data_IF_957950814535
#
_entry.id   IF_957950814535
#
_cell.length_a   1.000
_cell.length_b   1.000
_cell.length_c   1.000
_cell.angle_alpha   90.00
_cell.angle_beta   90.00
_cell.angle_gamma   90.00
#
_symmetry.space_group_name_H-M   'P 1'
#
loop_
_entity.id
_entity.type
_entity.pdbx_description
1 polymer ?
#
# COMPACT_ATOMS: atom_id res chain seq x y z
N UNK A 1 6.19 -7.70 -23.28
CA UNK A 1 4.44 -7.39 -23.64
C UNK A 1 3.96 -7.49 -22.57
N UNK A 2 3.61 -6.24 -21.56
CA UNK A 2 3.10 -6.40 -20.32
C UNK A 2 1.32 -6.99 -20.91
N UNK A 3 1.12 -8.12 -19.29
CA UNK A 3 -0.29 -8.31 -19.55
C UNK A 3 -1.41 -7.05 -19.78
N UNK A 4 -2.22 -7.65 -19.99
CA UNK A 4 -3.37 -6.49 -19.80
C UNK A 4 -3.82 -6.52 -18.47
N UNK A 5 -4.28 -5.15 -17.93
CA UNK A 5 -4.50 -4.97 -16.46
C UNK A 5 -6.23 -5.14 -16.30
N UNK A 6 -6.52 -5.78 -15.23
CA UNK A 6 -7.49 -6.30 -14.45
C UNK A 6 -8.69 -5.78 -15.20
N UNK A 7 -10.05 -5.91 -15.32
CA UNK A 7 -11.22 -4.98 -15.54
C UNK A 7 -11.70 -4.41 -14.16
N UNK A 8 -10.85 -5.40 -13.18
CA UNK A 8 -11.71 -5.13 -11.66
C UNK A 8 -10.48 -4.88 -10.69
N UNK A 9 -10.52 -4.15 -9.60
CA UNK A 9 -9.43 -4.12 -8.18
C UNK A 9 -8.98 -5.13 -8.06
N UNK A 10 -7.81 -5.45 -7.49
CA UNK A 10 -7.65 -6.57 -6.86
C UNK A 10 -7.94 -6.28 -5.27
N UNK A 11 -8.39 -7.47 -3.93
CA UNK A 11 -8.97 -7.33 -3.15
C UNK A 11 -7.51 -6.14 -2.27
N UNK A 12 -6.65 -5.81 -2.56
CA UNK A 12 -5.39 -5.18 -1.51
C UNK A 12 -5.36 -3.98 -2.37
N UNK A 13 -6.43 -3.86 -3.30
CA UNK A 13 -6.51 -1.95 -3.97
C UNK A 13 -7.82 -1.44 -3.41
N UNK A 14 -8.31 -0.97 -2.41
CA UNK A 14 -9.62 -1.29 -2.00
C UNK A 14 -9.90 0.28 -3.07
N UNK A 15 -10.52 0.52 -3.27
CA UNK A 15 -11.55 1.45 -3.97
C UNK A 15 -10.55 1.97 -5.48
N UNK A 16 -9.84 0.62 -6.10
CA UNK A 16 -9.21 0.71 -7.04
C UNK A 16 -7.98 1.94 -7.36
N UNK A 17 -7.77 2.82 -6.47
CA UNK A 17 -6.46 3.83 -6.30
C UNK A 17 -5.65 3.42 -7.58
N UNK A 18 -4.72 2.08 -7.55
CA UNK A 18 -3.73 1.84 -8.10
C UNK A 18 -3.48 1.44 -9.30
N UNK A 19 -5.24 0.31 -9.36
CA UNK A 19 -5.59 0.09 -10.89
C UNK A 19 -6.49 1.71 -11.55
N UNK A 20 -6.33 2.96 -11.30
CA UNK A 20 -6.77 3.64 -11.58
C UNK A 20 -5.46 4.54 -12.57
N UNK A 21 -4.67 5.09 -11.74
CA UNK A 21 -3.10 5.35 -11.49
C UNK A 21 -2.05 4.48 -12.84
N UNK A 22 -2.45 3.13 -12.81
CA UNK A 22 -2.11 2.07 -14.12
C UNK A 22 -3.03 2.31 -15.09
N UNK A 23 -3.75 2.41 -15.64
CA UNK A 23 -4.97 3.10 -16.48
C UNK A 23 -4.64 4.14 -16.95
N UNK A 24 -4.74 5.43 -16.14
CA UNK A 24 -4.25 6.80 -16.18
C UNK A 24 -2.61 6.71 -16.84
N UNK A 25 -2.01 6.12 -16.39
CA UNK A 25 -0.31 6.25 -16.98
C UNK A 25 -0.16 8.27 -16.17
N UNK A 26 0.78 8.40 -17.71
CA UNK A 26 1.17 9.98 -17.71
C UNK A 26 0.16 10.70 -17.22
N UNK A 27 -1.21 10.76 -17.45
CA UNK A 27 -2.01 11.71 -17.15
C UNK A 27 -2.68 11.98 -16.07
N UNK A 28 -2.31 10.96 -15.01
CA UNK A 28 -2.62 11.28 -14.10
C UNK A 28 -2.11 12.43 -12.87
N UNK A 29 -3.31 13.36 -12.64
CA UNK A 29 -3.35 14.40 -11.94
C UNK A 29 -2.63 14.20 -10.46
N UNK A 30 -1.23 14.15 -10.18
CA UNK A 30 -0.91 14.04 -8.75
C UNK A 30 0.14 13.27 -8.29
N UNK A 31 1.11 13.42 -7.12
CA UNK A 31 2.24 12.71 -6.75
C UNK A 31 1.77 11.54 -6.73
N UNK A 32 2.55 10.08 -7.27
CA UNK A 32 2.32 9.19 -6.50
C UNK A 32 1.81 8.68 -4.90
N UNK A 33 2.77 9.55 -3.95
CA UNK A 33 2.98 10.18 -2.66
C UNK A 33 1.83 9.78 -2.19
N UNK A 34 1.27 10.52 -2.83
CA UNK A 34 -0.40 10.93 -2.27
C UNK A 34 -1.19 9.88 -2.53
N UNK A 35 -1.29 8.94 -3.61
CA UNK A 35 -1.67 8.44 -4.03
C UNK A 35 -1.50 6.43 -2.58
N UNK A 36 -0.42 6.67 -2.67
CA UNK A 36 0.20 5.36 -1.58
C UNK A 36 -0.33 5.31 -0.42
N UNK A 37 -0.24 6.51 0.20
CA UNK A 37 -1.07 7.13 1.84
C UNK A 37 -2.41 6.71 1.73
N UNK A 38 -3.05 7.43 0.90
CA UNK A 38 -4.72 7.42 0.09
C UNK A 38 -4.85 5.54 0.48
N UNK A 39 -4.33 4.54 -0.24
CA UNK A 39 -4.15 3.61 -0.21
C UNK A 39 -4.48 2.74 0.83
N UNK A 40 -2.96 3.13 1.55
CA UNK A 40 -2.60 2.70 2.71
C UNK A 40 -3.99 2.97 4.04
N UNK A 41 -4.50 4.03 4.09
CA UNK A 41 -5.76 4.68 4.33
C UNK A 41 -6.55 3.93 4.75
N UNK A 42 -6.80 3.01 3.29
CA UNK A 42 -8.08 2.37 2.79
C UNK A 42 -7.65 0.95 3.16
N UNK A 43 -6.43 0.56 3.61
CA UNK A 43 -6.51 -0.88 4.07
C UNK A 43 -7.17 -1.61 4.75
N UNK A 44 -7.34 -2.76 5.26
CA UNK A 44 -8.35 -3.58 5.87
C UNK A 44 -7.56 -3.62 7.42
N UNK A 45 -8.00 -3.41 8.30
CA UNK A 45 -7.47 -4.03 9.66
C UNK A 45 -6.91 -4.79 9.80
N UNK A 46 -5.68 -5.02 10.45
CA UNK A 46 -5.11 -6.44 10.46
C UNK A 46 -4.22 -6.98 9.38
N UNK A 47 -4.53 -5.72 7.57
CA UNK A 47 -3.44 -6.62 6.99
C UNK A 47 -2.52 -5.27 6.93
N UNK A 48 -1.20 -6.47 6.72
CA UNK A 48 -0.24 -5.41 6.61
C UNK A 48 0.52 -4.89 5.61
N UNK A 49 0.90 -3.93 5.47
CA UNK A 49 1.13 -2.57 4.78
C UNK A 49 1.90 -3.41 3.21
N UNK A 50 3.40 -4.28 3.85
CA UNK A 50 4.37 -5.02 3.03
C UNK A 50 4.05 -5.78 2.43
N UNK A 51 2.54 -7.02 3.23
CA UNK A 51 2.35 -7.94 2.50
C UNK A 51 1.23 -7.47 1.38
N UNK A 52 0.67 -6.18 1.75
CA UNK A 52 -0.55 -5.94 0.69
C UNK A 52 -0.17 -5.53 -0.65
N UNK A 53 1.47 -4.47 -0.76
CA UNK A 53 1.94 -4.06 -1.49
C UNK A 53 2.96 -5.18 -2.42
N UNK A 54 2.90 -6.36 -1.77
CA UNK A 54 3.58 -7.24 -2.29
C UNK A 54 2.68 -8.13 -3.31
N UNK A 55 1.17 -8.09 -2.73
CA UNK A 55 0.20 -8.78 -3.36
C UNK A 55 -0.01 -7.73 -4.44
N UNK A 56 -0.44 -6.53 -4.47
CA UNK A 56 -0.47 -6.15 -5.66
C UNK A 56 0.31 -6.10 -6.97
N UNK A 57 1.65 -6.14 -6.44
CA UNK A 57 2.85 -6.30 -7.35
C UNK A 57 2.56 -7.37 -7.83
N UNK A 58 2.21 -8.50 -7.12
CA UNK A 58 1.46 -9.83 -8.20
C UNK A 58 0.45 -9.35 -9.36
N UNK A 59 -0.42 -9.26 -8.40
CA UNK A 59 -1.93 -9.19 -8.69
C UNK A 59 -1.78 -8.88 -10.32
N UNK A 60 -1.39 -7.46 -10.41
CA UNK A 60 -1.26 -6.71 -11.83
C UNK A 60 -0.21 -6.84 -12.60
N UNK A 61 0.81 -7.78 -12.18
CA UNK A 61 1.96 -8.49 -12.88
C UNK A 61 2.98 -7.36 -13.16
N UNK A 62 3.01 -6.34 -12.16
CA UNK A 62 4.39 -5.13 -11.82
C UNK A 62 5.54 -5.16 -11.22
N UNK A 63 6.09 -6.77 -11.75
CA UNK A 63 7.22 -7.04 -11.18
C UNK A 63 8.56 -6.53 -11.87
N UNK A 64 7.97 -5.80 -13.12
CA UNK A 64 8.77 -5.40 -13.62
C UNK A 64 7.87 -4.34 -14.68
N UNK A 65 8.55 -2.53 -14.23
CA UNK A 65 7.40 -1.74 -14.53
C UNK A 65 8.92 -0.58 -15.53
N UNK A 66 7.59 0.61 -15.95
CA UNK A 66 8.29 1.71 -16.60
C UNK A 66 9.58 2.34 -15.34
N UNK A 67 10.20 2.93 -16.20
CA UNK A 67 11.17 4.00 -15.41
C UNK A 67 10.36 4.77 -14.52
N UNK A 68 10.63 5.42 -13.18
CA UNK A 68 9.95 6.04 -12.39
C UNK A 68 9.62 7.51 -12.75
N UNK A 69 10.37 8.03 -14.04
CA UNK A 69 9.96 9.62 -14.54
C UNK A 69 8.44 9.48 -14.74
N UNK A 70 7.36 8.58 -15.03
CA UNK A 70 5.93 8.44 -15.36
C UNK A 70 5.32 8.07 -13.77
N UNK A 71 4.10 9.04 -13.39
CA UNK A 71 3.15 8.68 -11.93
C UNK A 71 3.28 7.32 -11.77
N UNK A 72 3.07 6.39 -12.64
CA UNK A 72 3.30 4.81 -12.89
C UNK A 72 3.99 4.21 -12.35
N UNK A 73 4.98 4.66 -12.87
CA UNK A 73 6.22 4.28 -12.76
C UNK A 73 6.73 4.39 -11.46
N UNK A 74 6.64 6.24 -10.69
CA UNK A 74 6.44 5.97 -9.39
C UNK A 74 5.78 5.73 -8.19
N UNK A 75 4.73 5.04 -8.75
CA UNK A 75 3.82 4.36 -7.94
C UNK A 75 4.36 3.12 -7.58
N UNK A 76 4.89 2.51 -8.81
CA UNK A 76 5.24 0.90 -8.71
C UNK A 76 6.63 1.09 -8.42
N UNK A 77 7.39 2.06 -7.94
CA UNK A 77 8.69 2.22 -7.42
C UNK A 77 8.35 2.03 -5.73
N UNK A 78 7.04 3.04 -5.05
CA UNK A 78 6.90 3.49 -4.49
C UNK A 78 6.03 1.61 -3.60
N UNK A 79 5.43 0.96 -4.05
CA UNK A 79 4.77 0.13 -4.04
C UNK A 79 5.85 -1.56 -3.76
N UNK A 80 7.04 -1.74 -4.60
CA UNK A 80 8.54 -2.56 -4.43
C UNK A 80 8.83 -1.65 -3.26
N UNK A 81 9.56 -0.51 -2.66
CA UNK A 81 9.68 -0.19 -1.52
C UNK A 81 9.06 -0.74 -0.27
N UNK A 82 7.22 -0.92 -0.68
CA UNK A 82 6.62 -0.76 0.57
C UNK A 82 6.92 -2.33 0.46
N UNK A 83 6.90 -2.91 -0.05
CA UNK A 83 7.13 -4.68 -0.62
C UNK A 83 8.54 -5.16 0.28
N UNK A 84 9.26 -4.78 0.31
CA UNK A 84 10.42 -4.64 0.52
C UNK A 84 10.52 -4.15 1.92
N UNK A 85 10.10 -3.00 2.81
CA UNK A 85 10.13 -2.28 4.05
C UNK A 85 10.48 -3.82 4.77
N UNK A 86 11.57 -3.25 5.98
CA UNK A 86 11.24 -4.13 7.49
C UNK A 86 10.25 -3.35 8.22
N UNK A 87 9.78 -4.87 8.57
CA UNK A 87 8.33 -4.18 9.63
C UNK A 87 9.09 -2.91 10.47
N UNK A 88 8.51 -2.22 11.27
CA UNK A 88 8.73 -1.52 12.53
C UNK A 88 8.64 -2.11 13.25
N UNK A 89 10.32 -2.67 13.83
CA UNK A 89 10.59 -3.58 15.58
C UNK A 89 9.38 -3.58 16.15
N UNK A 90 8.44 -4.88 16.02
CA UNK A 90 6.65 -4.71 16.88
C UNK A 90 7.10 -3.87 18.55
N UNK A 91 6.94 -3.29 18.52
CA UNK A 91 6.73 -2.52 19.45
C UNK A 91 5.35 -3.05 20.12
N UNK A 92 5.60 -4.26 20.55
CA UNK A 92 4.22 -4.75 21.52
C UNK A 92 3.04 -3.45 22.01
N UNK A 93 2.27 -3.50 21.31
CA UNK A 93 0.84 -2.51 21.89
C UNK A 93 0.34 -3.93 23.18
N UNK A 94 1.48 -3.82 24.33
CA UNK A 94 1.32 -4.44 25.82
C UNK A 94 0.96 -3.46 26.58
N UNK A 95 0.33 -3.03 27.00
CA UNK A 95 0.52 -2.60 28.52
C UNK A 95 -0.40 -0.96 28.94
N UNK A 96 -1.55 -0.62 28.33
CA UNK A 96 -2.11 0.51 29.16
C UNK A 96 -3.77 0.13 29.93
N UNK A 97 -3.10 -1.66 30.63
CA UNK A 97 -4.05 -1.72 31.11
C UNK A 97 -3.24 -1.51 32.61
N UNK A 98 -3.10 -1.14 33.23
CA UNK A 98 -2.15 -0.44 34.35
C UNK A 98 -2.57 1.15 35.20
N UNK A 99 -3.54 1.19 35.45
CA UNK A 99 -4.48 2.13 36.45
C UNK A 99 -5.31 0.69 37.20
N UNK A 100 -4.50 0.05 38.38
CA UNK A 100 -4.46 -0.11 39.27
C UNK A 100 -5.26 1.03 40.44
N UNK A 101 -6.17 1.39 40.53
CA UNK A 101 -6.15 2.45 41.85
C UNK A 101 -6.27 1.94 42.89
N UNK A 102 -5.55 2.38 43.78
CA UNK A 102 -5.61 2.48 44.86
C UNK A 102 -7.20 2.86 45.94
N UNK A 103 -7.50 1.83 46.07
CA UNK A 103 -8.58 2.26 47.49
C UNK A 103 -7.64 2.39 48.62
N UNK A 104 -8.62 3.33 49.42
CA UNK A 104 -8.06 4.01 50.69
C UNK A 104 -9.34 4.88 50.81
N UNK A 105 -10.13 3.95 51.87
CA UNK A 105 -9.29 4.42 52.95
C UNK A 105 -9.58 5.51 54.31
#
# INVERSE_FOLDING_TARGET
MSAPLPERPAPEDPGGLVLEVLRMGPEFPGPAQDLLLAWTLKLPDGLDMKAAAARLLEAYDLAEGPPPDDPRGRLIALLREAASAEPPARGRRGGWRGRSRPAQG
#
